data_IF_890854109274
#
_entry.id   IF_890854109274
#
_cell.length_a   1.000
_cell.length_b   1.000
_cell.length_c   1.000
_cell.angle_alpha   90.00
_cell.angle_beta   90.00
_cell.angle_gamma   90.00
#
_symmetry.space_group_name_H-M   'P 1'
#
loop_
_entity.id
_entity.type
_entity.pdbx_description
1 polymer ?
#
# COMPACT_ATOMS: atom_id res chain seq x y z
N UNK A 1 37.97 -16.25 37.55
CA UNK A 1 36.99 -16.20 37.64
C UNK A 1 36.07 -14.88 36.95
N UNK A 2 36.89 -13.75 36.37
CA UNK A 2 36.15 -12.78 35.52
C UNK A 2 35.67 -13.25 33.86
N UNK A 3 36.12 -14.48 33.54
CA UNK A 3 35.91 -15.14 32.38
C UNK A 3 34.55 -16.10 32.48
N UNK A 4 34.45 -16.53 33.77
CA UNK A 4 32.64 -16.95 34.34
C UNK A 4 31.81 -15.90 33.97
N UNK A 5 32.42 -14.42 34.88
CA UNK A 5 31.75 -13.43 35.20
C UNK A 5 31.14 -13.32 33.09
N UNK A 6 31.90 -12.96 32.56
CA UNK A 6 31.61 -12.39 31.14
C UNK A 6 30.66 -13.77 30.31
N UNK A 7 30.88 -14.68 30.70
CA UNK A 7 30.37 -15.56 29.65
C UNK A 7 28.90 -15.68 30.12
N UNK A 8 28.60 -15.76 31.60
CA UNK A 8 27.43 -15.00 31.59
C UNK A 8 26.76 -13.79 31.65
N UNK A 9 27.56 -12.56 31.59
CA UNK A 9 27.15 -11.50 30.71
C UNK A 9 26.68 -11.87 29.37
N UNK A 10 27.45 -12.16 28.50
CA UNK A 10 27.18 -12.50 27.13
C UNK A 10 26.07 -13.65 26.96
N UNK A 11 25.95 -14.36 27.51
CA UNK A 11 24.57 -15.40 27.52
C UNK A 11 23.24 -14.88 27.68
N UNK A 12 23.39 -13.89 29.09
CA UNK A 12 22.38 -13.00 29.48
C UNK A 12 21.72 -12.20 28.08
N UNK A 13 22.89 -11.26 27.35
CA UNK A 13 22.83 -10.43 26.71
C UNK A 13 21.97 -10.97 25.29
N UNK A 14 22.58 -12.27 24.82
CA UNK A 14 21.92 -12.54 23.98
C UNK A 14 20.45 -13.51 23.98
N UNK A 15 20.29 -14.22 25.52
CA UNK A 15 18.86 -14.40 25.67
C UNK A 15 17.83 -12.99 25.62
N UNK A 16 18.24 -11.66 26.05
CA UNK A 16 17.19 -10.74 26.27
C UNK A 16 17.13 -10.05 24.86
N UNK A 17 18.55 -9.76 24.03
CA UNK A 17 18.21 -10.07 22.76
C UNK A 17 17.17 -10.70 21.83
N UNK A 18 17.30 -12.16 21.95
CA UNK A 18 16.46 -12.85 21.33
C UNK A 18 15.23 -12.84 21.87
N UNK A 19 14.67 -12.57 22.99
CA UNK A 19 13.18 -12.19 23.77
C UNK A 19 12.47 -11.04 23.26
N UNK A 20 13.57 -9.62 23.00
CA UNK A 20 13.40 -8.45 22.30
C UNK A 20 12.97 -8.71 20.83
N UNK A 21 13.96 -9.40 19.75
CA UNK A 21 13.35 -9.73 18.38
C UNK A 21 12.14 -10.89 18.10
N UNK A 22 11.58 -11.91 19.19
CA UNK A 22 10.95 -12.54 18.86
C UNK A 22 9.70 -11.81 18.41
N UNK A 23 9.16 -10.85 19.34
CA UNK A 23 7.38 -10.07 18.33
C UNK A 23 7.96 -9.86 17.13
N UNK A 24 9.04 -9.25 16.22
CA UNK A 24 9.27 -8.77 14.93
C UNK A 24 9.37 -10.11 13.67
N UNK A 25 8.99 -11.32 14.25
CA UNK A 25 8.66 -12.71 13.48
C UNK A 25 7.77 -12.74 13.36
N UNK A 26 6.40 -12.00 13.88
CA UNK A 26 5.12 -12.77 13.78
C UNK A 26 4.08 -11.71 12.78
N UNK A 27 4.62 -10.57 12.01
CA UNK A 27 4.37 -10.44 10.64
C UNK A 27 4.42 -10.96 9.86
N UNK A 28 2.80 -11.68 9.89
CA UNK A 28 2.72 -12.28 8.62
C UNK A 28 1.72 -10.95 7.96
N UNK A 29 2.07 -11.01 6.62
CA UNK A 29 1.45 -9.97 5.70
C UNK A 29 -0.17 -11.27 5.76
N UNK A 30 -0.90 -10.18 6.36
CA UNK A 30 -2.73 -10.78 6.30
C UNK A 30 -2.84 -10.56 4.54
N UNK A 31 -3.15 -11.42 4.05
CA UNK A 31 -3.08 -11.21 2.34
C UNK A 31 -4.60 -10.48 2.31
N UNK A 32 -5.25 -9.37 2.63
CA UNK A 32 -5.76 -8.31 2.23
C UNK A 32 -5.87 -8.32 0.61
N UNK A 33 -6.73 -8.60 -0.14
CA UNK A 33 -6.87 -8.30 -1.56
C UNK A 33 -7.63 -7.06 -2.31
N UNK A 34 -7.20 -6.84 -3.52
CA UNK A 34 -7.88 -5.47 -3.81
C UNK A 34 -9.42 -5.86 -4.46
N UNK A 35 -10.40 -6.20 -4.13
CA UNK A 35 -11.53 -6.54 -4.43
C UNK A 35 -12.21 -5.82 -5.72
N UNK A 36 -11.75 -4.45 -5.74
CA UNK A 36 -12.32 -3.44 -6.97
C UNK A 36 -11.90 -2.34 -7.10
N UNK A 37 -11.15 -1.71 -7.90
CA UNK A 37 -11.05 -0.38 -8.26
C UNK A 37 -11.65 0.36 -9.41
N UNK A 38 -11.76 1.93 -9.20
CA UNK A 38 -13.04 2.83 -9.58
C UNK A 38 -11.74 4.35 -9.56
N UNK A 39 -11.99 4.62 -10.63
CA UNK A 39 -11.32 5.97 -11.41
C UNK A 39 -12.66 6.91 -11.16
N UNK A 40 -12.24 8.01 -10.39
CA UNK A 40 -13.27 9.24 -9.98
C UNK A 40 -13.22 10.34 -11.02
N UNK A 41 -14.39 10.53 -10.89
CA UNK A 41 -14.29 12.57 -11.85
C UNK A 41 -13.38 12.57 -13.01
N UNK A 42 -13.66 11.26 -13.88
CA UNK A 42 -12.20 11.45 -14.98
C UNK A 42 -13.06 12.49 -16.39
N UNK A 43 -12.67 12.82 -17.54
CA UNK A 43 -13.00 13.18 -18.32
C UNK A 43 -13.71 12.53 -19.58
N UNK A 44 -13.19 11.51 -19.70
CA UNK A 44 -13.23 10.30 -19.84
C UNK A 44 -13.30 8.96 -19.14
N UNK A 45 -14.27 8.36 -19.53
CA UNK A 45 -14.64 7.54 -18.58
C UNK A 45 -14.46 5.66 -19.64
N UNK A 46 -13.67 4.75 -19.67
CA UNK A 46 -14.03 3.33 -20.46
C UNK A 46 -14.28 4.15 -21.90
N UNK A 47 -14.01 5.47 -22.56
CA UNK A 47 -14.05 5.73 -23.87
C UNK A 47 -13.19 4.93 -24.85
N UNK A 48 -13.68 3.88 -25.65
CA UNK A 48 -12.57 3.65 -26.92
C UNK A 48 -12.02 4.98 -27.45
N UNK A 49 -10.68 4.77 -27.28
CA UNK A 49 -9.79 5.39 -28.14
C UNK A 49 -9.08 4.72 -29.34
N UNK A 50 -9.51 5.06 -30.41
CA UNK A 50 -8.67 4.61 -31.81
C UNK A 50 -7.10 4.36 -32.04
N UNK A 51 -6.85 5.14 -31.18
CA UNK A 51 -4.96 5.82 -31.13
C UNK A 51 -4.32 3.96 -30.37
N UNK A 52 -4.85 4.25 -29.07
CA UNK A 52 -4.52 3.11 -28.65
C UNK A 52 -5.06 1.87 -28.97
N UNK A 53 -6.43 1.59 -29.52
CA UNK A 53 -6.68 0.31 -29.95
C UNK A 53 -7.78 -0.23 -28.88
N UNK A 54 -7.81 0.24 -27.85
CA UNK A 54 -8.36 0.11 -25.95
C UNK A 54 -9.38 0.99 -25.33
N UNK A 55 -9.50 0.75 -24.83
CA UNK A 55 -10.85 1.59 -23.93
C UNK A 55 -9.63 2.02 -23.01
N UNK A 56 -9.86 3.77 -22.59
CA UNK A 56 -8.96 4.27 -21.85
C UNK A 56 -9.96 5.14 -20.83
N UNK A 57 -9.18 5.44 -19.52
CA UNK A 57 -9.91 6.65 -18.47
C UNK A 57 -8.98 7.59 -18.77
N UNK A 58 -9.16 8.67 -18.84
CA UNK A 58 -8.31 10.32 -18.88
C UNK A 58 -8.62 11.17 -17.92
N UNK A 59 -7.43 11.85 -17.75
CA UNK A 59 -8.12 13.03 -16.65
C UNK A 59 -7.64 14.17 -17.45
N UNK A 60 -7.73 15.80 -16.92
CA UNK A 60 -7.09 16.60 -17.65
C UNK A 60 -5.62 16.64 -16.89
N UNK A 61 -4.76 17.61 -18.00
CA UNK A 61 -3.47 17.92 -17.07
C UNK A 61 -3.35 18.98 -15.88
N UNK A 62 -3.05 18.53 -14.52
CA UNK A 62 -3.14 19.65 -13.69
C UNK A 62 -4.74 19.48 -12.83
N UNK A 63 -5.08 18.39 -13.04
CA UNK A 63 -6.42 17.83 -12.22
C UNK A 63 -6.19 17.61 -11.44
N UNK A 64 -6.83 16.75 -10.33
CA UNK A 64 -6.99 15.90 -9.63
C UNK A 64 -7.94 14.78 -9.69
N UNK A 65 -6.74 13.69 -10.14
CA UNK A 65 -7.44 12.19 -10.13
C UNK A 65 -7.39 11.86 -9.10
N UNK A 66 -8.45 10.24 -9.08
CA UNK A 66 -8.62 9.99 -7.59
C UNK A 66 -9.13 8.72 -8.17
N UNK A 67 -8.56 7.69 -7.67
CA UNK A 67 -8.73 6.00 -7.64
C UNK A 67 -9.06 5.48 -6.21
N UNK A 68 -10.32 4.85 -6.42
CA UNK A 68 -11.03 4.69 -5.09
C UNK A 68 -10.78 3.02 -5.47
N UNK A 69 -10.02 2.14 -4.20
CA UNK A 69 -9.76 1.07 -4.00
C UNK A 69 -9.71 0.40 -2.59
N UNK A 70 -11.30 -0.78 -3.14
CA UNK A 70 -11.62 -1.01 -2.45
C UNK A 70 -11.09 -2.38 -1.68
N UNK A 71 -10.39 -2.72 -0.58
CA UNK A 71 -9.92 -3.67 -0.03
C UNK A 71 -10.71 -4.19 0.81
N UNK A 72 -10.96 -5.89 0.50
CA UNK A 72 -11.45 -6.78 1.37
C UNK A 72 -10.78 -7.60 2.28
N UNK A 73 -11.14 -7.43 3.41
CA UNK A 73 -10.71 -8.67 4.34
C UNK A 73 -11.34 -10.27 4.36
N UNK A 74 -10.70 -11.02 3.53
CA UNK A 74 -11.36 -12.49 3.72
C UNK A 74 -10.41 -13.19 4.45
N UNK A 75 -10.00 -12.71 5.30
CA UNK A 75 -9.13 -13.48 6.40
C UNK A 75 -10.06 -13.87 8.02
N UNK A 76 -9.93 -14.95 8.74
CA UNK A 76 -10.05 -15.10 9.49
C UNK A 76 -10.14 -13.85 10.86
N UNK A 77 -9.12 -13.20 11.01
CA UNK A 77 -8.64 -11.83 11.10
C UNK A 77 -8.55 -10.83 11.16
N UNK A 78 -8.61 -9.45 12.24
CA UNK A 78 -8.34 -8.37 11.54
C UNK A 78 -7.17 -7.99 10.84
N UNK A 79 -7.35 -6.89 9.73
CA UNK A 79 -5.89 -7.27 8.88
C UNK A 79 -5.87 -5.15 9.11
N UNK A 80 -4.38 -5.31 9.18
CA UNK A 80 -3.86 -3.82 9.21
C UNK A 80 -3.01 -3.45 7.90
N UNK A 81 -3.91 -2.70 7.20
CA UNK A 81 -3.50 -1.87 5.99
C UNK A 81 -2.44 -0.76 5.97
N UNK A 82 -1.07 -0.72 5.50
CA UNK A 82 -0.02 0.22 5.71
C UNK A 82 0.26 0.83 5.14
N UNK A 83 -0.05 0.90 3.63
CA UNK A 83 -0.34 1.31 2.62
C UNK A 83 -0.87 0.78 1.62
N UNK A 84 -2.13 1.77 0.81
CA UNK A 84 -2.74 2.03 -0.80
C UNK A 84 -1.42 2.52 -1.62
N UNK A 85 -1.15 1.75 -2.56
CA UNK A 85 -0.43 2.54 -3.60
C UNK A 85 -1.00 2.28 -5.21
N UNK A 86 -1.17 3.28 -6.11
CA UNK A 86 -0.69 2.91 -7.72
C UNK A 86 0.42 3.07 -8.08
N UNK A 87 1.27 2.96 -8.71
CA UNK A 87 2.35 2.58 -10.16
C UNK A 87 1.96 3.04 -11.55
N UNK A 88 2.92 3.46 -12.15
CA UNK A 88 2.35 3.96 -13.60
C UNK A 88 3.46 3.65 -14.25
N UNK A 89 3.64 3.67 -15.28
CA UNK A 89 4.83 3.15 -16.47
C UNK A 89 5.77 4.21 -16.69
N UNK A 90 5.18 5.49 -16.42
CA UNK A 90 5.84 6.39 -16.20
C UNK A 90 7.07 6.68 -15.12
N UNK A 91 7.11 5.62 -14.06
CA UNK A 91 7.95 6.27 -12.95
C UNK A 91 7.49 6.78 -11.68
N UNK A 92 6.24 6.66 -12.20
CA UNK A 92 5.65 7.67 -10.52
C UNK A 92 4.71 6.62 -9.82
N UNK A 93 4.48 7.07 -8.45
CA UNK A 93 3.72 6.05 -7.92
C UNK A 93 3.44 6.96 -6.88
N UNK A 94 1.70 6.63 -6.67
CA UNK A 94 1.42 7.41 -5.46
C UNK A 94 0.44 6.56 -4.50
N UNK A 95 0.34 7.36 -3.27
CA UNK A 95 0.27 6.51 -2.04
C UNK A 95 -1.64 7.28 -1.31
N UNK A 96 -1.82 6.37 -0.58
CA UNK A 96 -3.64 6.79 -0.31
C UNK A 96 -2.77 7.57 1.30
N UNK A 97 -3.05 8.69 1.65
CA UNK A 97 -2.76 9.58 2.88
C UNK A 97 -3.53 8.69 3.91
N UNK A 98 -4.77 8.28 3.71
CA UNK A 98 -5.21 7.50 4.61
C UNK A 98 -4.59 6.30 6.02
N UNK A 99 -3.99 5.84 5.26
CA UNK A 99 -2.75 4.68 6.25
C UNK A 99 -1.37 4.90 6.23
N UNK A 100 -0.61 4.54 6.86
CA UNK A 100 0.55 4.51 7.51
C UNK A 100 1.60 3.03 8.09
N UNK A 101 2.72 3.38 8.31
CA UNK A 101 3.16 2.15 9.03
C UNK A 101 2.94 2.21 10.72
N UNK A 102 2.73 3.87 10.91
CA UNK A 102 2.89 4.24 12.15
C UNK A 102 1.46 4.32 12.85
N UNK A 103 0.87 4.84 11.80
CA UNK A 103 -1.12 4.59 11.82
C UNK A 103 -1.61 3.17 10.46
N UNK A 104 -1.40 2.41 10.73
CA UNK A 104 -2.42 1.59 10.36
C UNK A 104 -3.58 1.29 9.86
N UNK A 105 -4.51 1.38 8.84
CA UNK A 105 -5.65 1.09 9.08
C UNK A 105 -6.55 -0.12 8.95
N UNK A 106 -7.74 -0.37 9.89
CA UNK A 106 -7.97 -2.03 10.74
C UNK A 106 -9.09 -1.57 9.60
N UNK A 107 -9.19 -2.96 8.96
CA UNK A 107 -10.11 -3.59 8.54
C UNK A 107 -10.88 -5.27 9.07
N UNK A 108 -11.61 -4.85 9.78
CA UNK A 108 -12.33 -5.98 10.55
C UNK A 108 -12.60 -7.49 9.65
N UNK A 109 -12.50 -8.52 11.04
CA UNK A 109 -13.08 -9.65 9.63
C UNK A 109 -13.86 -9.45 8.84
N UNK A 110 -13.86 -9.97 7.16
CA UNK A 110 -15.33 -10.02 6.20
C UNK A 110 -15.83 -8.84 6.08
N UNK A 111 -15.06 -7.70 6.11
CA UNK A 111 -15.40 -5.85 6.07
C UNK A 111 -14.25 -5.52 5.22
N UNK A 112 -15.01 -4.35 4.20
CA UNK A 112 -14.44 -3.89 3.36
C UNK A 112 -13.70 -2.44 3.50
N UNK A 113 -12.75 -1.66 2.89
CA UNK A 113 -12.55 -0.74 3.10
C UNK A 113 -12.11 0.31 1.91
N UNK A 114 -12.60 1.35 1.75
CA UNK A 114 -12.18 1.81 0.51
C UNK A 114 -11.39 3.19 0.44
N UNK A 115 -10.05 2.54 0.31
CA UNK A 115 -9.29 4.18 -0.04
C UNK A 115 -9.13 4.63 -0.76
N UNK A 116 -9.07 5.99 -0.80
CA UNK A 116 -8.14 6.96 -2.07
C UNK A 116 -6.89 7.23 -2.10
N UNK A 117 -6.84 6.73 -3.30
CA UNK A 117 -5.49 7.32 -3.98
C UNK A 117 -5.43 8.68 -4.57
N UNK A 118 -5.04 9.75 -4.40
CA UNK A 118 -5.27 11.09 -5.10
C UNK A 118 -3.84 11.86 -5.35
N UNK A 119 -3.98 12.25 -6.46
CA UNK A 119 -2.68 12.82 -7.33
C UNK A 119 -3.00 13.83 -7.83
N UNK A 120 -1.76 14.91 -8.30
CA UNK A 120 -2.11 15.70 -9.33
C UNK A 120 -1.74 15.32 -10.64
N UNK A 121 -2.67 14.92 -11.36
CA UNK A 121 -2.01 14.52 -13.21
C UNK A 121 -0.76 15.36 -13.85
N UNK A 122 0.44 14.79 -13.56
CA UNK A 122 1.77 15.34 -14.33
C UNK A 122 0.98 15.73 -15.86
N UNK A 123 2.52 16.98 -16.30
CA UNK A 123 2.30 17.02 -17.57
C UNK A 123 2.55 16.26 -18.21
N UNK A 124 2.18 16.03 -19.64
CA UNK A 124 2.27 15.12 -20.74
C UNK A 124 3.86 14.59 -21.11
N UNK A 125 4.59 15.80 -21.14
CA UNK A 125 5.87 15.48 -20.53
C UNK A 125 6.75 14.71 -20.00
N UNK A 126 5.94 14.18 -18.97
CA UNK A 126 6.58 13.77 -17.88
C UNK A 126 5.53 12.55 -18.03
N UNK A 127 4.20 12.12 -18.10
CA UNK A 127 3.22 11.14 -17.89
C UNK A 127 3.49 10.60 -19.78
N UNK A 128 4.40 10.59 -20.36
CA UNK A 128 4.66 9.78 -21.60
C UNK A 128 4.88 8.35 -21.43
N UNK A 129 4.22 7.82 -22.69
CA UNK A 129 4.55 6.18 -23.21
C UNK A 129 5.15 6.41 -24.53
N UNK A 130 5.15 7.36 -25.36
CA UNK A 130 5.99 8.30 -26.33
C UNK A 130 7.12 8.71 -25.87
#
# INVERSE_FOLDING_TARGET
MEEWKMRKTIIGCVILCAVFLAPAMNLHAVMASINSQNWMSTIVRNGYDEFYGTYVTAYKEGKTARLAVNVYNDHYVQANVSAVKVGFDWGSNYTSSECSMDTPSVISVYQSHIFIVEFQVPPVSSASNL
#
